data_IF_041614333286
#
_entry.id   IF_041614333286
#
_cell.length_a   1.000
_cell.length_b   1.000
_cell.length_c   1.000
_cell.angle_alpha   90.00
_cell.angle_beta   90.00
_cell.angle_gamma   90.00
#
_symmetry.space_group_name_H-M   'P 1'
#
loop_
_entity.id
_entity.type
_entity.pdbx_description
1 polymer ?
#
# COMPACT_ATOMS: atom_id res chain seq x y z
N UNK A 1 4.51 -27.97 -18.95
CA UNK A 1 5.81 -27.65 -18.76
C UNK A 1 6.19 -26.49 -18.55
N UNK A 2 6.26 -26.43 -17.60
CA UNK A 2 7.23 -26.17 -16.43
C UNK A 2 7.83 -25.30 -16.36
N UNK A 3 7.43 -24.00 -15.81
CA UNK A 3 8.21 -22.61 -15.26
C UNK A 3 9.23 -22.69 -14.57
N UNK A 4 9.36 -24.29 -13.93
CA UNK A 4 11.13 -24.51 -13.86
C UNK A 4 11.55 -24.32 -14.83
N UNK A 5 11.69 -24.91 -15.83
CA UNK A 5 12.62 -24.72 -17.33
C UNK A 5 13.18 -23.89 -17.26
N UNK A 6 12.00 -22.39 -17.47
CA UNK A 6 12.03 -21.21 -17.84
C UNK A 6 12.81 -20.07 -17.09
N UNK A 7 13.02 -20.83 -15.81
CA UNK A 7 13.39 -20.23 -14.39
C UNK A 7 15.08 -20.82 -14.77
N UNK A 8 15.10 -21.64 -14.93
CA UNK A 8 16.31 -22.83 -15.15
C UNK A 8 17.23 -21.95 -16.37
N UNK A 9 17.01 -21.60 -17.29
CA UNK A 9 16.78 -20.64 -18.50
C UNK A 9 17.99 -19.31 -18.15
N UNK A 10 16.53 -18.62 -17.36
CA UNK A 10 16.78 -17.22 -16.64
C UNK A 10 18.06 -17.16 -15.80
N UNK A 11 18.59 -18.65 -14.95
CA UNK A 11 19.63 -18.47 -13.80
C UNK A 11 20.76 -19.35 -14.92
N UNK A 12 20.65 -19.85 -16.00
CA UNK A 12 21.88 -19.87 -16.79
C UNK A 12 22.30 -18.34 -17.75
N UNK A 13 21.74 -17.76 -18.09
CA UNK A 13 21.71 -16.58 -18.47
C UNK A 13 21.87 -15.47 -17.48
N UNK A 14 21.61 -15.71 -16.02
CA UNK A 14 22.55 -15.14 -15.49
C UNK A 14 24.04 -15.49 -15.01
N UNK A 15 24.05 -16.32 -15.13
CA UNK A 15 25.56 -16.99 -14.93
C UNK A 15 26.72 -16.17 -16.52
N UNK A 16 26.29 -16.21 -17.44
CA UNK A 16 26.20 -15.72 -18.82
C UNK A 16 26.94 -14.47 -18.66
N UNK A 17 25.85 -13.38 -18.12
CA UNK A 17 25.83 -12.11 -17.72
C UNK A 17 26.44 -11.38 -16.82
N UNK A 18 27.05 -12.09 -15.72
CA UNK A 18 27.76 -11.95 -14.26
C UNK A 18 29.19 -11.79 -14.65
N UNK A 19 29.45 -12.83 -15.97
CA UNK A 19 30.81 -13.00 -16.78
C UNK A 19 31.13 -11.58 -17.34
N UNK A 20 30.38 -10.81 -18.11
CA UNK A 20 30.39 -9.17 -19.04
C UNK A 20 30.36 -8.29 -18.96
N UNK A 21 30.00 -7.34 -17.79
CA UNK A 21 29.49 -6.41 -17.68
C UNK A 21 29.05 -6.25 -16.36
N UNK A 22 30.04 -4.47 -15.83
CA UNK A 22 29.69 -4.17 -14.45
C UNK A 22 28.06 -3.85 -14.27
N UNK A 23 28.22 -3.13 -12.43
CA UNK A 23 26.64 -3.33 -12.21
C UNK A 23 26.04 -2.07 -12.51
N UNK A 24 26.40 -1.42 -13.21
CA UNK A 24 25.59 0.28 -13.57
C UNK A 24 24.60 -0.19 -14.54
N UNK A 25 24.95 -1.52 -15.40
CA UNK A 25 23.75 -1.60 -16.65
C UNK A 25 22.86 -3.04 -16.07
N UNK A 26 22.97 -3.65 -15.23
CA UNK A 26 22.24 -4.93 -14.45
C UNK A 26 20.96 -4.06 -14.05
N UNK A 27 20.37 -3.04 -13.36
CA UNK A 27 19.49 -2.53 -12.92
C UNK A 27 18.81 -2.05 -14.07
N UNK A 28 19.03 -1.43 -15.44
CA UNK A 28 18.05 -1.12 -16.53
C UNK A 28 17.64 -2.52 -17.34
N UNK A 29 18.25 -3.13 -17.05
CA UNK A 29 18.22 -4.38 -17.77
C UNK A 29 17.01 -5.43 -17.12
N UNK A 30 17.61 -5.69 -15.81
CA UNK A 30 16.33 -6.62 -15.20
C UNK A 30 15.33 -5.76 -14.87
N UNK A 31 14.74 -4.56 -15.18
CA UNK A 31 13.79 -3.64 -15.53
C UNK A 31 13.51 -3.83 -16.55
N UNK A 32 13.95 -3.86 -17.61
CA UNK A 32 13.51 -3.97 -19.08
C UNK A 32 12.83 -5.36 -19.12
N UNK A 33 13.85 -6.73 -18.57
CA UNK A 33 13.51 -8.19 -18.77
C UNK A 33 11.98 -8.30 -17.82
N UNK A 34 12.07 -8.00 -16.50
CA UNK A 34 10.89 -8.07 -15.92
C UNK A 34 9.31 -7.56 -16.47
N UNK A 35 9.65 -6.25 -17.25
CA UNK A 35 8.70 -5.88 -17.89
C UNK A 35 8.19 -6.56 -19.08
N UNK A 36 9.10 -6.58 -19.74
CA UNK A 36 8.40 -7.53 -21.25
C UNK A 36 8.03 -8.84 -20.70
N UNK A 37 8.15 -9.82 -19.50
CA UNK A 37 7.85 -11.11 -19.25
C UNK A 37 6.20 -10.73 -18.62
N UNK A 38 5.83 -10.00 -17.90
CA UNK A 38 5.09 -9.32 -17.47
C UNK A 38 3.89 -9.05 -19.03
N UNK A 39 4.13 -8.33 -19.62
CA UNK A 39 3.15 -7.94 -20.54
C UNK A 39 2.55 -9.07 -21.78
N UNK A 40 2.85 -10.40 -21.87
CA UNK A 40 3.31 -11.10 -22.37
C UNK A 40 1.64 -12.40 -21.93
N UNK A 41 1.63 -12.03 -20.24
CA UNK A 41 0.85 -12.75 -19.76
C UNK A 41 -0.53 -12.22 -19.41
N UNK A 42 -0.95 -10.86 -19.14
CA UNK A 42 -2.63 -10.53 -18.63
C UNK A 42 -3.73 -10.79 -19.79
N UNK A 43 -4.26 -11.56 -19.01
CA UNK A 43 -5.39 -11.69 -19.39
C UNK A 43 -6.88 -11.02 -19.84
N UNK A 44 -7.92 -11.34 -20.55
CA UNK A 44 -8.82 -10.23 -19.78
C UNK A 44 -9.49 -10.25 -18.81
N UNK A 45 -9.19 -11.67 -18.31
CA UNK A 45 -9.82 -11.92 -17.01
C UNK A 45 -9.13 -10.60 -16.12
N UNK A 46 -7.45 -10.36 -15.83
CA UNK A 46 -7.12 -9.73 -15.02
C UNK A 46 -7.69 -8.02 -15.53
N UNK A 47 -7.60 -7.53 -16.40
CA UNK A 47 -8.37 -6.39 -16.81
C UNK A 47 -9.65 -6.08 -15.83
N UNK A 48 -10.47 -7.48 -15.99
CA UNK A 48 -11.95 -7.30 -15.66
C UNK A 48 -11.58 -6.99 -14.30
N UNK A 49 -10.71 -7.86 -13.61
CA UNK A 49 -10.48 -8.00 -11.74
C UNK A 49 -10.17 -6.41 -11.49
N UNK A 50 -9.34 -6.14 -12.31
CA UNK A 50 -8.45 -5.25 -12.10
C UNK A 50 -9.36 -3.43 -11.42
N UNK A 51 -10.48 -3.36 -13.22
CA UNK A 51 -11.36 -2.39 -13.20
C UNK A 51 -11.99 -2.52 -12.17
N UNK A 52 -12.97 -3.62 -11.96
CA UNK A 52 -14.39 -4.18 -11.09
C UNK A 52 -13.48 -3.62 -9.47
N UNK A 53 -12.41 -3.82 -9.43
CA UNK A 53 -11.37 -3.26 -8.32
C UNK A 53 -11.75 -2.25 -7.98
N UNK A 54 -10.97 -1.05 -9.10
CA UNK A 54 -11.06 -0.06 -8.75
C UNK A 54 -12.76 0.97 -8.89
N UNK A 55 -13.25 0.01 -9.29
CA UNK A 55 -14.87 0.71 -9.72
C UNK A 55 -15.73 0.29 -8.06
N UNK A 56 -15.74 -1.04 -7.48
CA UNK A 56 -15.85 -1.04 -6.68
C UNK A 56 -15.17 -0.49 -5.49
N UNK A 57 -13.85 0.26 -5.27
CA UNK A 57 -13.02 1.42 -3.97
C UNK A 57 -13.84 2.43 -4.17
N UNK A 58 -13.63 2.74 -5.42
CA UNK A 58 -14.55 3.98 -5.69
C UNK A 58 -16.39 4.16 -4.97
N UNK A 59 -16.99 2.76 -6.09
CA UNK A 59 -18.44 2.81 -5.03
C UNK A 59 -18.65 2.99 -3.77
N UNK A 60 -17.51 2.56 -3.00
CA UNK A 60 -17.42 2.19 -1.25
C UNK A 60 -16.96 3.43 -0.98
N UNK A 61 -16.24 4.75 -1.20
CA UNK A 61 -15.80 5.81 -1.12
C UNK A 61 -16.93 6.65 -1.16
N UNK A 62 -17.75 6.68 -2.21
CA UNK A 62 -19.23 7.20 -2.71
C UNK A 62 -20.08 6.99 -1.67
N UNK A 63 -20.14 6.00 -1.55
CA UNK A 63 -21.34 5.05 -1.00
C UNK A 63 -21.00 5.94 0.65
N UNK A 64 -20.36 5.30 1.17
CA UNK A 64 -20.42 6.48 2.77
C UNK A 64 -19.96 8.02 2.47
N UNK A 65 -19.57 8.74 1.43
CA UNK A 65 -19.60 9.85 0.91
C UNK A 65 -20.70 10.33 1.27
N UNK A 66 -22.05 9.84 0.56
CA UNK A 66 -23.38 9.63 0.61
C UNK A 66 -24.56 9.58 1.75
N UNK A 67 -23.92 8.66 2.27
CA UNK A 67 -24.40 8.12 3.27
C UNK A 67 -24.28 9.34 4.62
N UNK A 68 -22.91 9.65 5.02
CA UNK A 68 -22.34 10.43 5.46
C UNK A 68 -22.41 12.33 5.72
N UNK A 69 -22.57 12.21 4.46
CA UNK A 69 -23.25 13.71 4.14
C UNK A 69 -24.32 14.26 4.81
N UNK A 70 -25.12 13.68 5.50
CA UNK A 70 -26.28 14.32 6.35
C UNK A 70 -25.85 14.69 7.60
N UNK A 71 -24.42 14.34 8.00
CA UNK A 71 -23.79 13.99 9.16
C UNK A 71 -22.84 15.18 9.69
N UNK A 72 -23.00 16.86 9.38
CA UNK A 72 -21.89 17.50 9.00
C UNK A 72 -21.22 18.13 10.12
N UNK A 73 -20.47 16.93 10.73
CA UNK A 73 -19.24 17.32 11.93
C UNK A 73 -18.08 16.60 11.58
N UNK A 74 -16.96 17.71 11.49
CA UNK A 74 -15.30 17.61 11.11
C UNK A 74 -14.87 16.08 12.06
N UNK A 75 -15.66 16.22 13.10
CA UNK A 75 -15.33 14.75 13.81
C UNK A 75 -15.65 13.22 12.87
N UNK A 76 -16.44 13.64 12.44
CA UNK A 76 -16.98 12.26 11.87
C UNK A 76 -16.08 11.72 10.41
N UNK A 77 -15.39 13.28 9.74
CA UNK A 77 -14.87 13.25 8.79
C UNK A 77 -13.35 12.57 9.23
N UNK A 78 -13.04 12.78 10.33
CA UNK A 78 -11.41 13.18 10.88
C UNK A 78 -11.76 11.96 11.87
N UNK A 79 -12.20 11.51 12.78
CA UNK A 79 -11.87 10.42 13.54
C UNK A 79 -13.15 9.17 13.06
N UNK A 80 -13.57 8.97 12.19
CA UNK A 80 -14.71 8.00 11.55
C UNK A 80 -15.55 7.97 12.48
N UNK A 81 -15.88 8.88 13.63
CA UNK A 81 -17.20 8.80 14.20
C UNK A 81 -17.66 8.05 15.45
N UNK A 82 -16.10 7.04 16.01
CA UNK A 82 -15.74 6.31 16.71
C UNK A 82 -16.83 5.03 17.22
N UNK A 83 -17.61 4.90 16.07
CA UNK A 83 -18.75 3.89 15.94
C UNK A 83 -18.43 2.96 15.24
N UNK A 84 -16.97 2.95 14.39
CA UNK A 84 -16.52 1.90 13.37
C UNK A 84 -16.49 0.19 14.22
N UNK A 85 -16.59 -0.57 13.62
CA UNK A 85 -16.40 -2.14 14.27
C UNK A 85 -15.11 -2.35 14.25
N UNK A 86 -14.23 -3.28 15.86
CA UNK A 86 -12.65 -2.63 15.65
C UNK A 86 -12.22 -3.61 14.33
N UNK A 87 -13.06 -4.63 13.70
CA UNK A 87 -12.89 -5.27 13.00
C UNK A 87 -11.97 -4.96 11.60
N UNK A 88 -12.91 -4.02 10.63
CA UNK A 88 -12.29 -3.22 9.71
C UNK A 88 -11.63 -1.89 9.93
N UNK A 89 -11.18 -1.42 11.47
CA UNK A 89 -9.83 -0.94 11.72
C UNK A 89 -8.56 -1.63 11.65
N UNK A 90 -8.66 -2.56 12.50
CA UNK A 90 -7.51 -3.40 12.50
C UNK A 90 -7.16 -3.72 11.52
N UNK A 91 -7.88 -4.23 10.68
CA UNK A 91 -7.40 -4.71 9.26
C UNK A 91 -6.89 -3.52 8.48
N UNK A 92 -7.45 -2.48 8.66
CA UNK A 92 -7.08 -1.16 7.79
C UNK A 92 -5.74 -0.70 7.92
N UNK A 93 -5.57 -0.30 9.72
CA UNK A 93 -4.13 -0.57 9.88
C UNK A 93 -3.05 -1.45 9.84
N UNK A 94 -3.56 -2.60 9.70
CA UNK A 94 -2.54 -3.66 9.23
C UNK A 94 -1.99 -3.53 7.56
N UNK A 95 -3.35 -2.79 6.95
CA UNK A 95 -2.92 -2.62 5.21
C UNK A 95 -1.96 -1.71 5.12
N UNK A 96 -2.28 -0.69 5.91
CA UNK A 96 -1.39 0.81 6.13
C UNK A 96 -0.06 0.72 6.44
N UNK A 97 0.33 -0.93 7.39
CA UNK A 97 1.79 -1.18 7.28
C UNK A 97 2.50 -2.19 6.44
N UNK A 98 1.48 -2.66 5.83
CA UNK A 98 1.82 -3.61 4.47
C UNK A 98 1.21 -3.00 2.99
N UNK A 99 1.81 -1.58 2.41
CA UNK A 99 1.66 -1.41 1.85
C UNK A 99 2.17 -2.14 0.22
N UNK A 100 1.28 -1.71 -1.10
CA UNK A 100 1.60 -3.05 -2.09
C UNK A 100 3.08 -2.92 -2.51
N UNK A 101 3.51 -1.94 -2.22
CA UNK A 101 5.34 -2.25 -2.66
C UNK A 101 5.73 -3.54 -2.11
N UNK A 102 5.07 -3.60 -0.54
CA UNK A 102 5.70 -4.69 0.56
C UNK A 102 5.58 -6.08 -0.20
N UNK A 103 4.28 -5.97 -0.77
CA UNK A 103 4.26 -7.64 -1.76
C UNK A 103 4.73 -7.53 -2.49
N UNK A 104 5.09 -6.84 -3.44
CA UNK A 104 6.53 -7.06 -4.80
C UNK A 104 7.70 -7.50 -3.87
N UNK A 105 7.90 -6.38 -2.83
CA UNK A 105 9.32 -6.31 -2.12
C UNK A 105 9.73 -7.50 -1.02
N UNK A 106 8.88 -8.08 -0.78
CA UNK A 106 9.17 -8.96 0.42
C UNK A 106 9.44 -10.60 -0.60
N UNK A 107 8.72 -11.13 -1.63
CA UNK A 107 9.20 -12.49 -2.19
C UNK A 107 10.66 -12.38 -2.60
N UNK A 108 10.49 -10.98 -3.32
CA UNK A 108 12.14 -10.41 -4.00
C UNK A 108 13.11 -10.54 -3.13
N UNK A 109 12.68 -10.12 -1.77
CA UNK A 109 13.90 -10.26 -0.16
C UNK A 109 14.38 -11.54 -0.09
N UNK A 110 13.13 -12.59 -0.15
CA UNK A 110 13.24 -13.65 0.51
C UNK A 110 13.79 -14.52 -0.59
N UNK A 111 13.36 -14.29 -1.96
CA UNK A 111 13.99 -14.96 -3.19
C UNK A 111 15.67 -14.90 -3.62
N UNK A 112 15.84 -13.54 -2.93
CA UNK A 112 17.69 -13.64 -3.15
C UNK A 112 18.13 -13.55 -1.69
N UNK A 113 17.35 -13.53 -0.68
CA UNK A 113 18.16 -13.97 1.00
C UNK A 113 17.59 -14.88 1.11
N UNK A 114 16.64 -15.79 0.99
CA UNK A 114 16.49 -17.27 1.26
C UNK A 114 15.55 -17.23 2.88
N UNK A 115 14.82 -17.91 2.90
CA UNK A 115 13.83 -18.08 3.91
C UNK A 115 13.80 -17.31 4.75
N UNK A 116 15.36 -17.57 5.44
CA UNK A 116 15.32 -16.53 6.50
C UNK A 116 14.35 -15.03 7.37
N UNK A 117 14.55 -14.41 6.01
CA UNK A 117 13.51 -13.02 6.28
C UNK A 117 12.40 -13.26 7.25
N UNK A 118 11.85 -14.45 7.01
CA UNK A 118 10.14 -14.53 7.63
C UNK A 118 10.50 -14.03 9.44
N UNK A 119 11.82 -14.36 9.92
CA UNK A 119 12.23 -13.97 11.40
C UNK A 119 11.42 -12.26 11.43
N UNK A 120 11.80 -11.03 10.72
CA UNK A 120 11.25 -9.97 10.78
C UNK A 120 9.82 -10.00 11.43
N UNK A 121 9.00 -10.66 11.41
CA UNK A 121 7.35 -11.14 11.65
C UNK A 121 7.43 -10.93 13.40
N UNK A 122 8.27 -11.86 13.57
CA UNK A 122 8.48 -11.87 15.52
C UNK A 122 8.97 -9.84 16.39
N UNK A 123 9.54 -9.76 15.63
CA UNK A 123 10.14 -8.00 16.37
C UNK A 123 8.78 -7.41 15.86
N UNK A 124 7.90 -7.37 14.91
CA UNK A 124 6.75 -6.79 14.20
C UNK A 124 6.08 -6.97 15.11
N UNK A 125 5.92 -8.00 15.37
CA UNK A 125 4.29 -8.62 16.41
C UNK A 125 4.35 -8.14 17.55
N UNK A 126 5.89 -8.38 18.29
CA UNK A 126 6.21 -7.78 19.27
C UNK A 126 6.13 -6.29 19.82
N UNK A 127 6.39 -5.59 18.38
CA UNK A 127 6.57 -3.99 18.49
C UNK A 127 4.82 -3.95 18.80
N UNK A 128 4.12 -4.38 17.91
CA UNK A 128 2.61 -3.80 17.52
C UNK A 128 2.08 -4.12 18.91
N UNK A 129 2.35 -4.95 20.14
CA UNK A 129 2.10 -6.07 20.96
C UNK A 129 1.96 -4.45 21.99
N UNK A 130 3.73 -4.33 21.93
CA UNK A 130 4.01 -3.65 23.12
C UNK A 130 3.88 -1.93 22.36
N UNK A 131 2.99 -1.63 21.66
CA UNK A 131 2.47 -0.48 21.21
C UNK A 131 1.19 -0.26 21.41
N UNK A 132 0.50 -1.44 21.30
CA UNK A 132 -0.71 -1.71 21.77
C UNK A 132 -1.15 -1.55 23.18
N UNK A 133 0.00 -1.92 24.54
CA UNK A 133 -0.32 -2.00 25.80
C UNK A 133 0.06 -0.30 26.46
N UNK A 134 1.45 -0.12 25.69
CA UNK A 134 1.75 1.25 26.51
C UNK A 134 1.08 2.07 25.54
N UNK A 135 1.19 2.48 24.34
CA UNK A 135 1.14 4.04 23.81
C UNK A 135 -0.51 4.26 23.25
N UNK A 136 -1.39 3.18 23.20
CA UNK A 136 -2.73 3.03 23.21
C UNK A 136 -3.69 3.52 24.35
N UNK A 137 -3.29 3.20 25.21
CA UNK A 137 -4.21 3.88 26.35
C UNK A 137 -3.95 5.70 26.51
N UNK A 138 -2.40 5.92 26.37
CA UNK A 138 -1.80 7.21 26.42
C UNK A 138 -3.18 8.23 25.86
N UNK A 139 -3.07 7.32 24.30
CA UNK A 139 -3.32 8.69 22.88
C UNK A 139 -5.15 8.33 23.38
N UNK A 140 -5.52 7.33 23.67
CA UNK A 140 -7.12 6.95 23.68
C UNK A 140 -7.84 8.01 24.55
N UNK A 141 -7.35 8.06 25.74
CA UNK A 141 -8.10 8.78 26.98
C UNK A 141 -7.69 10.44 26.93
N UNK A 142 -6.51 11.01 25.68
CA UNK A 142 -6.35 12.08 26.06
C UNK A 142 -6.84 12.85 24.53
N UNK A 143 -7.79 12.40 23.56
CA UNK A 143 -8.56 12.30 22.79
C UNK A 143 -8.51 13.17 21.41
N UNK A 144 -7.23 13.01 20.88
CA UNK A 144 -6.34 14.09 20.22
C UNK A 144 -7.13 13.37 18.52
N UNK A 145 -7.02 14.64 18.09
CA UNK A 145 -7.06 14.13 16.35
C UNK A 145 -6.03 13.76 15.46
N UNK A 146 -4.40 13.93 15.62
CA UNK A 146 -3.36 13.68 15.34
C UNK A 146 -2.56 13.63 16.53
N UNK A 147 -1.61 12.63 16.29
CA UNK A 147 -0.24 12.11 17.04
C UNK A 147 0.78 13.80 17.37
N UNK A 148 0.29 14.34 16.56
CA UNK A 148 1.36 16.01 16.52
C UNK A 148 0.74 16.48 17.30
N UNK A 149 -1.05 16.39 17.57
CA UNK A 149 -1.19 17.76 18.51
C UNK A 149 -1.02 17.37 20.05
N UNK A 150 -0.21 15.80 20.36
CA UNK A 150 0.46 15.35 21.47
C UNK A 150 1.14 16.37 21.73
N UNK A 151 2.30 16.37 21.00
CA UNK A 151 3.49 17.26 21.44
C UNK A 151 2.86 19.13 21.52
N UNK A 152 1.80 19.45 21.12
CA UNK A 152 1.49 20.53 21.65
C UNK A 152 0.98 20.73 23.49
N UNK A 153 0.09 19.63 23.11
CA UNK A 153 -0.51 19.39 24.83
C UNK A 153 1.00 19.06 25.83
N UNK A 154 2.12 18.14 25.08
CA UNK A 154 2.78 18.30 26.36
C UNK A 154 4.21 19.13 26.17
N UNK A 155 4.06 20.35 25.45
CA UNK A 155 5.39 21.06 25.37
C UNK A 155 4.60 22.25 25.37
N UNK A 156 2.89 22.21 25.41
CA UNK A 156 2.65 23.94 25.68
C UNK A 156 2.73 24.74 24.40
N UNK A 157 3.23 24.21 23.29
CA UNK A 157 3.64 25.09 22.44
C UNK A 157 3.38 25.22 21.04
N UNK A 158 2.79 26.17 20.32
CA UNK A 158 2.02 26.18 19.21
C UNK A 158 3.01 26.19 18.40
N UNK A 159 3.91 26.73 18.23
CA UNK A 159 5.14 26.70 17.21
C UNK A 159 5.71 25.52 16.96
N UNK A 160 5.68 24.43 17.91
CA UNK A 160 6.33 22.96 17.82
C UNK A 160 5.51 21.93 17.41
N UNK A 161 3.63 22.71 17.83
CA UNK A 161 2.99 21.52 16.50
C UNK A 161 3.20 21.84 15.29
N UNK A 162 2.96 23.38 14.60
CA UNK A 162 3.11 23.77 13.39
C UNK A 162 4.19 23.03 12.66
N UNK A 163 5.86 22.73 13.48
CA UNK A 163 6.45 22.46 12.91
C UNK A 163 6.93 20.89 12.28
N UNK A 164 5.90 20.18 13.79
CA UNK A 164 6.19 18.79 13.70
C UNK A 164 5.01 18.67 12.49
N UNK A 165 3.95 19.36 12.66
CA UNK A 165 2.97 18.85 11.28
C UNK A 165 3.42 19.12 10.04
N UNK A 166 4.37 19.91 9.98
CA UNK A 166 4.72 20.21 8.40
C UNK A 166 5.56 19.19 7.83
N UNK A 167 6.82 18.83 9.37
CA UNK A 167 7.73 17.75 8.94
C UNK A 167 7.09 16.63 8.25
N UNK A 168 5.99 16.67 9.40
CA UNK A 168 5.32 14.94 8.88
C UNK A 168 4.74 15.21 7.77
N UNK A 169 3.85 16.37 6.90
CA UNK A 169 4.07 16.59 5.81
C UNK A 169 4.49 16.54 5.04
N UNK A 170 5.88 16.91 4.73
CA UNK A 170 6.96 16.86 3.83
C UNK A 170 7.45 15.50 3.72
N UNK A 171 7.60 14.44 5.06
CA UNK A 171 7.91 13.18 4.66
C UNK A 171 6.82 12.57 4.33
N UNK A 172 5.36 12.89 3.94
CA UNK A 172 4.43 11.98 3.48
C UNK A 172 4.53 12.41 1.96
N UNK A 173 5.12 13.16 1.45
CA UNK A 173 4.97 13.87 -0.15
C UNK A 173 5.83 12.30 -0.70
N UNK A 174 7.10 12.37 -0.26
CA UNK A 174 7.82 11.33 -0.80
C UNK A 174 7.50 9.98 -0.90
N UNK A 175 6.93 9.37 0.86
CA UNK A 175 6.51 7.85 0.88
C UNK A 175 5.30 7.76 0.02
N UNK A 176 4.18 8.81 0.03
CA UNK A 176 3.22 8.17 -0.50
C UNK A 176 3.18 8.63 -2.53
N UNK A 177 4.24 9.38 -2.73
CA UNK A 177 4.79 9.01 -4.23
C UNK A 177 5.43 7.71 -5.01
N UNK A 178 6.41 6.97 -3.69
CA UNK A 178 6.57 5.95 -4.18
C UNK A 178 5.46 4.17 -3.81
N UNK A 179 4.18 5.01 -3.07
CA UNK A 179 3.65 3.99 -3.22
C UNK A 179 2.36 3.69 -4.02
N UNK A 180 2.31 5.09 -4.73
CA UNK A 180 1.09 5.23 -5.69
C UNK A 180 2.32 4.83 -7.04
N UNK A 181 3.52 4.70 -7.15
CA UNK A 181 4.20 4.27 -8.65
C UNK A 181 4.29 2.80 -8.82
N UNK A 182 3.88 1.73 -7.45
CA UNK A 182 3.59 0.46 -7.54
C UNK A 182 2.45 0.04 -8.35
N UNK A 183 1.27 0.32 -8.27
CA UNK A 183 -0.23 0.11 -9.23
C UNK A 183 -0.05 1.21 -10.43
N UNK A 184 0.86 2.32 -10.65
CA UNK A 184 1.59 3.10 -11.90
C UNK A 184 2.19 2.36 -12.39
N UNK A 185 2.67 1.56 -12.43
CA UNK A 185 3.64 0.59 -12.92
C UNK A 185 2.97 -0.49 -13.99
N UNK A 186 1.97 -1.23 -12.63
CA UNK A 186 0.81 -2.23 -13.15
C UNK A 186 0.33 -1.92 -14.30
N UNK A 187 -0.38 -1.00 -14.24
CA UNK A 187 -1.48 0.09 -14.87
C UNK A 187 -0.23 0.65 -16.40
N UNK A 188 0.40 1.05 -16.37
CA UNK A 188 1.12 1.25 -17.27
C UNK A 188 1.51 -0.01 -18.29
N UNK A 189 1.86 -1.06 -17.64
CA UNK A 189 2.35 -2.60 -18.34
C UNK A 189 0.92 -3.05 -19.13
N UNK A 190 -0.52 -2.62 -18.35
CA UNK A 190 -1.89 -3.66 -19.25
C UNK A 190 -2.25 -2.12 -20.16
N UNK A 191 -2.42 -1.08 -20.08
CA UNK A 191 -2.49 0.02 -20.89
C UNK A 191 -1.76 0.33 -21.85
N UNK A 192 -0.57 -0.14 -22.06
CA UNK A 192 0.49 0.52 -22.91
C UNK A 192 0.85 1.74 -22.88
N UNK A 193 0.17 2.35 -21.58
CA UNK A 193 0.40 4.06 -21.47
C UNK A 193 1.54 4.58 -20.85
N UNK A 194 1.92 5.77 -21.22
CA UNK A 194 3.45 5.99 -20.30
C UNK A 194 3.14 5.81 -18.78
N UNK A 195 4.23 5.76 -18.06
CA UNK A 195 4.12 5.67 -17.00
C UNK A 195 3.73 6.82 -16.47
N UNK A 196 4.15 8.27 -16.84
CA UNK A 196 3.74 9.17 -16.18
C UNK A 196 2.00 9.53 -16.44
N UNK A 197 1.46 9.11 -17.75
CA UNK A 197 0.20 8.93 -17.54
C UNK A 197 -0.82 8.24 -16.76
N UNK A 198 -0.31 6.95 -16.55
CA UNK A 198 -0.98 6.26 -15.47
C UNK A 198 -0.86 6.80 -13.94
N UNK A 199 0.43 7.48 -13.67
CA UNK A 199 0.40 7.87 -12.29
C UNK A 199 -0.73 9.31 -12.18
N UNK A 200 -1.12 9.37 -13.44
CA UNK A 200 -2.02 10.67 -13.12
C UNK A 200 -2.92 10.52 -12.87
N UNK A 201 -3.21 8.82 -13.98
CA UNK A 201 -4.81 8.83 -13.40
C UNK A 201 -5.15 7.78 -12.65
N UNK A 202 -4.01 6.87 -12.00
CA UNK A 202 -4.40 6.23 -10.57
C UNK A 202 -4.47 6.83 -9.54
N UNK A 203 -3.73 8.37 -9.43
CA UNK A 203 -4.03 9.59 -8.67
C UNK A 203 -4.76 10.25 -8.47
N UNK A 204 -5.37 10.26 -9.69
CA UNK A 204 -6.69 11.34 -9.63
C UNK A 204 -8.17 10.55 -9.53
N UNK A 205 -7.75 9.24 -9.38
CA UNK A 205 -8.58 8.03 -8.91
C UNK A 205 -8.90 8.40 -7.80
N UNK A 206 -7.69 7.95 -6.91
CA UNK A 206 -7.43 7.86 -5.53
C UNK A 206 -8.05 9.15 -5.03
N UNK A 207 -7.38 9.92 -5.09
CA UNK A 207 -7.31 11.18 -4.52
C UNK A 207 -9.09 11.81 -4.65
N UNK A 208 -10.06 11.40 -5.84
CA UNK A 208 -11.46 11.60 -6.17
C UNK A 208 -12.10 10.86 -4.57
N UNK A 209 -11.67 9.34 -4.61
CA UNK A 209 -12.65 8.69 -3.79
C UNK A 209 -12.23 8.58 -2.48
N UNK A 210 -10.40 9.09 -2.51
CA UNK A 210 -10.27 9.61 -0.87
C UNK A 210 -10.56 10.93 -0.07
N UNK A 211 -10.82 11.81 -1.14
CA UNK A 211 -11.53 12.91 -0.83
C UNK A 211 -12.70 12.84 -0.36
N UNK A 212 -13.77 12.02 -1.30
CA UNK A 212 -14.80 12.13 -1.43
C UNK A 212 -15.41 11.09 -0.05
N UNK A 213 -14.76 10.11 0.18
CA UNK A 213 -15.28 8.94 1.69
C UNK A 213 -14.61 9.49 2.50
N UNK A 214 -13.59 10.56 3.27
CA UNK A 214 -12.98 10.13 4.36
C UNK A 214 -12.01 9.17 4.93
N UNK A 215 -12.13 9.32 6.08
CA UNK A 215 -11.50 8.40 6.85
C UNK A 215 -12.32 7.16 7.12
N UNK A 216 -13.60 6.94 7.03
CA UNK A 216 -14.63 5.70 6.99
C UNK A 216 -14.37 4.97 5.54
N UNK A 217 -14.52 6.07 4.57
CA UNK A 217 -14.77 5.51 3.21
C UNK A 217 -12.89 4.65 2.84
N UNK A 218 -12.10 4.98 3.62
CA UNK A 218 -10.89 4.84 3.05
C UNK A 218 -10.91 3.70 4.26
N UNK A 219 -11.05 3.54 5.15
CA UNK A 219 -10.95 2.06 6.32
C UNK A 219 -12.16 0.90 5.31
N UNK A 220 -13.02 0.73 5.22
CA UNK A 220 -13.95 0.16 4.03
C UNK A 220 -13.00 -0.28 2.94
N UNK A 221 -12.65 0.77 2.23
CA UNK A 221 -11.36 0.48 0.89
C UNK A 221 -10.48 -0.42 1.26
N UNK A 222 -9.42 0.01 2.10
CA UNK A 222 -8.48 -0.94 2.48
C UNK A 222 -9.01 -2.16 2.95
N UNK A 223 -9.73 -2.38 3.64
CA UNK A 223 -10.58 -4.19 3.85
C UNK A 223 -11.08 -4.47 3.03
N UNK A 224 -11.59 -3.87 1.80
CA UNK A 224 -12.32 -4.58 0.31
C UNK A 224 -10.63 -4.96 -0.34
N UNK A 225 -9.48 -4.55 -0.66
CA UNK A 225 -8.90 -4.42 -0.74
C UNK A 225 -8.03 -5.52 -0.53
N UNK A 226 -7.50 -5.19 0.80
CA UNK A 226 -6.48 -6.39 1.66
C UNK A 226 -7.27 -7.76 1.52
N UNK A 227 -8.34 -7.84 1.37
CA UNK A 227 -9.37 -9.06 0.96
C UNK A 227 -8.98 -9.68 -0.03
N UNK A 228 -8.98 -8.97 -0.97
CA UNK A 228 -8.71 -9.22 -1.90
C UNK A 228 -7.26 -9.70 -2.58
N UNK A 229 -6.56 -9.11 -2.15
CA UNK A 229 -4.79 -9.55 -2.28
C UNK A 229 -4.46 -10.97 -1.39
N UNK A 230 -5.20 -11.21 -0.09
CA UNK A 230 -5.08 -12.10 0.68
C UNK A 230 -5.59 -13.12 0.02
N UNK A 231 -6.93 -12.92 -0.66
CA UNK A 231 -7.48 -14.38 -1.90
C UNK A 231 -6.81 -14.49 -2.72
N UNK A 232 -6.15 -13.41 -3.21
CA UNK A 232 -4.93 -13.79 -4.79
C UNK A 232 -3.29 -14.69 -4.26
N UNK A 233 -3.02 -13.72 -3.05
CA UNK A 233 -1.92 -15.10 -2.67
C UNK A 233 -2.24 -16.38 -2.27
N UNK A 234 -3.61 -16.43 -1.72
CA UNK A 234 -3.95 -17.51 -1.20
C UNK A 234 -4.26 -18.71 -2.66
N UNK A 235 -4.77 -18.06 -3.72
CA UNK A 235 -5.00 -18.70 -4.64
C UNK A 235 -3.66 -19.35 -5.54
N UNK A 236 -2.73 -18.21 -5.08
CA UNK A 236 -1.13 -18.45 -5.76
C UNK A 236 -1.13 -19.90 -5.21
N UNK A 237 -0.95 -20.04 -4.08
CA UNK A 237 -0.52 -20.66 -2.87
C UNK A 237 -1.04 -22.43 -3.73
N UNK A 238 -2.41 -22.25 -3.68
CA UNK A 238 -3.17 -23.53 -3.72
C UNK A 238 -2.94 -24.36 -5.16
N UNK A 239 -2.33 -23.32 -6.03
CA UNK A 239 -2.41 -23.91 -7.32
C UNK A 239 -0.30 -24.25 -7.63
#
# INVERSE_FOLDING_TARGET
MSILGDIQELGGVHRHMTGQRGPKQLGPLLTEVFFSDMSDHFGAVDYVVFIAMLMISTAIGLYYAWKDRKTTNEDEFLRGGKTMSPFPVCISIMASFLPSTSFIGFPTVVYVTGTMFWVIVIPAVLGAILAAEVFIPVFYNMNLLSVNEYIHKRFQSHNLQIITNLSTLLAMIPFFGVELFAPSIALSIVTDMSISSSILVIGLIVTIYTSMGGLKGVIWTDFFQFTVMVAGVLAVIIR
#
